data_IF_827508496271
#
_entry.id   IF_827508496271
#
_cell.length_a   1.000
_cell.length_b   1.000
_cell.length_c   1.000
_cell.angle_alpha   90.00
_cell.angle_beta   90.00
_cell.angle_gamma   90.00
#
_symmetry.space_group_name_H-M   'P 1'
#
loop_
_entity.id
_entity.type
_entity.pdbx_description
1 polymer ?
#
# COMPACT_ATOMS: atom_id res chain seq x y z
N UNK A 1 -33.85 -25.34 7.53
CA UNK A 1 -33.11 -26.14 8.09
C UNK A 1 -31.93 -25.95 6.38
N UNK A 2 -30.96 -24.95 6.00
CA UNK A 2 -30.64 -24.86 4.62
C UNK A 2 -29.29 -25.60 4.56
N UNK A 3 -28.97 -26.72 4.28
CA UNK A 3 -28.02 -27.79 3.66
C UNK A 3 -27.24 -26.76 3.39
N UNK A 4 -25.90 -26.61 3.68
CA UNK A 4 -24.72 -25.90 2.84
C UNK A 4 -24.06 -27.23 2.36
N UNK A 5 -24.05 -27.92 1.57
CA UNK A 5 -22.96 -28.01 1.06
C UNK A 5 -21.94 -27.65 0.77
N UNK A 6 -20.49 -28.31 1.76
CA UNK A 6 -19.25 -27.72 1.16
C UNK A 6 -18.99 -28.23 -0.29
N UNK A 7 -18.70 -27.13 -1.10
CA UNK A 7 -18.19 -27.67 -2.78
C UNK A 7 -16.99 -28.37 -2.39
N UNK A 8 -16.92 -29.44 -2.83
CA UNK A 8 -15.82 -30.60 -3.23
C UNK A 8 -14.64 -29.51 -3.58
N UNK A 9 -13.62 -29.89 -2.75
CA UNK A 9 -12.60 -28.93 -2.63
C UNK A 9 -11.16 -29.60 -3.71
N UNK A 10 -10.87 -29.06 -5.01
CA UNK A 10 -10.32 -29.79 -5.90
C UNK A 10 -8.91 -29.81 -5.18
N UNK A 11 -8.14 -31.34 -4.68
CA UNK A 11 -6.90 -31.50 -4.42
C UNK A 11 -5.76 -31.09 -4.84
N UNK A 12 -6.08 -30.41 -5.92
CA UNK A 12 -4.84 -29.80 -6.92
C UNK A 12 -4.00 -28.39 -6.38
N UNK A 13 -4.49 -27.46 -5.14
CA UNK A 13 -3.75 -26.81 -5.07
C UNK A 13 -4.29 -26.31 -3.56
N UNK A 14 -3.97 -27.41 -2.54
CA UNK A 14 -4.06 -27.34 -1.17
C UNK A 14 -3.02 -26.00 -0.78
N UNK A 15 -2.16 -25.95 -0.82
CA UNK A 15 -1.21 -24.61 -0.78
C UNK A 15 -2.01 -23.27 -0.82
N UNK A 16 -2.59 -23.38 -1.98
CA UNK A 16 -2.90 -22.00 -2.44
C UNK A 16 -4.21 -21.80 -1.58
N UNK A 17 -5.24 -22.39 -1.15
CA UNK A 17 -6.18 -22.52 -0.42
C UNK A 17 -5.72 -22.61 0.93
N UNK A 18 -4.95 -22.70 1.64
CA UNK A 18 -4.75 -22.52 2.95
C UNK A 18 -3.51 -20.93 3.16
N UNK A 19 -3.31 -20.56 2.08
CA UNK A 19 -2.84 -19.27 1.93
C UNK A 19 -3.79 -18.30 2.18
N UNK A 20 -5.08 -18.07 0.90
CA UNK A 20 -6.14 -18.15 0.71
C UNK A 20 -7.00 -17.89 2.02
N UNK A 21 -7.08 -18.73 2.77
CA UNK A 21 -8.07 -19.44 4.23
C UNK A 21 -7.84 -18.60 4.92
N UNK A 22 -6.26 -18.25 5.39
CA UNK A 22 -5.24 -17.19 6.14
C UNK A 22 -5.74 -16.10 6.08
N UNK A 23 -5.49 -15.87 4.84
CA UNK A 23 -5.77 -14.15 4.42
C UNK A 23 -7.01 -14.09 5.34
N UNK A 24 -8.26 -14.69 4.41
CA UNK A 24 -9.55 -14.27 5.23
C UNK A 24 -9.76 -14.56 6.45
N UNK A 25 -8.90 -15.69 7.23
CA UNK A 25 -9.34 -15.54 8.84
C UNK A 25 -8.56 -14.55 9.72
N UNK A 26 -7.55 -14.15 9.14
CA UNK A 26 -6.94 -13.03 9.20
C UNK A 26 -7.65 -11.72 9.17
N UNK A 27 -8.63 -11.44 8.23
CA UNK A 27 -9.16 -9.81 8.17
C UNK A 27 -10.51 -10.57 8.67
N UNK A 28 -11.11 -11.63 8.72
CA UNK A 28 -12.07 -11.72 9.69
C UNK A 28 -12.63 -11.49 11.46
N UNK A 29 -10.76 -11.95 11.94
CA UNK A 29 -10.50 -12.00 12.89
C UNK A 29 -10.25 -10.77 14.07
N UNK A 30 -9.24 -9.86 12.45
CA UNK A 30 -8.56 -8.40 13.03
C UNK A 30 -7.37 -8.99 13.65
N UNK A 31 -6.85 -9.83 13.98
CA UNK A 31 -5.44 -10.74 14.40
C UNK A 31 -4.50 -11.02 13.60
N UNK A 32 -3.40 -10.82 13.49
CA UNK A 32 -2.44 -11.31 12.68
C UNK A 32 -1.43 -12.90 12.79
N UNK A 33 -2.06 -13.41 14.10
CA UNK A 33 -2.32 -14.90 14.58
C UNK A 33 -3.18 -15.62 13.78
N UNK A 34 -2.49 -16.09 13.08
CA UNK A 34 -3.12 -17.23 12.42
C UNK A 34 -2.68 -18.99 13.04
N UNK A 35 -4.05 -19.41 12.88
CA UNK A 35 -3.88 -20.38 13.40
C UNK A 35 -4.09 -21.56 12.28
N UNK A 36 -3.23 -22.42 11.95
CA UNK A 36 -3.21 -23.50 11.15
C UNK A 36 -4.02 -24.57 11.18
N UNK A 37 -4.59 -24.73 12.94
CA UNK A 37 -5.46 -25.90 13.26
C UNK A 37 -7.33 -24.92 12.35
N UNK A 38 -7.32 -23.80 12.54
CA UNK A 38 -8.64 -23.07 12.32
C UNK A 38 -8.50 -23.02 10.59
N UNK A 39 -7.27 -22.68 10.12
CA UNK A 39 -7.45 -22.66 8.39
C UNK A 39 -7.34 -23.71 8.33
N UNK A 40 -7.41 -25.16 8.53
CA UNK A 40 -7.31 -27.10 8.35
C UNK A 40 -8.59 -27.36 8.03
N UNK A 41 -9.60 -27.04 9.64
CA UNK A 41 -10.83 -27.06 9.82
C UNK A 41 -11.56 -26.19 8.88
N UNK A 42 -11.14 -24.94 8.24
CA UNK A 42 -11.84 -24.22 7.21
C UNK A 42 -12.10 -24.83 6.03
N UNK A 43 -11.17 -25.43 5.80
CA UNK A 43 -10.72 -26.12 4.14
C UNK A 43 -10.96 -27.43 4.86
N UNK A 44 -11.71 -27.99 5.48
CA UNK A 44 -11.65 -29.66 5.71
C UNK A 44 -10.71 -30.59 5.25
N UNK A 45 -9.65 -30.01 5.98
CA UNK A 45 -8.46 -31.19 6.10
C UNK A 45 -7.88 -31.52 7.09
N UNK A 46 -7.31 -32.86 7.36
CA UNK A 46 -6.52 -33.04 8.68
C UNK A 46 -5.42 -31.87 9.02
N UNK A 47 -5.34 -31.46 10.34
CA UNK A 47 -4.71 -30.97 11.13
C UNK A 47 -2.91 -30.54 10.63
N UNK A 48 -2.85 -31.82 10.03
CA UNK A 48 -1.42 -31.98 9.84
C UNK A 48 -1.48 -32.06 8.29
N UNK A 49 -2.40 -31.80 7.29
CA UNK A 49 -1.90 -31.78 6.34
C UNK A 49 -1.63 -30.42 6.08
N UNK A 50 -1.68 -28.67 6.10
CA UNK A 50 -1.14 -28.06 5.47
C UNK A 50 0.59 -27.84 6.11
N UNK A 51 1.19 -28.82 7.01
CA UNK A 51 2.55 -28.76 7.35
C UNK A 51 2.79 -29.75 6.32
N UNK A 52 2.53 -30.39 5.51
CA UNK A 52 3.42 -31.01 3.94
C UNK A 52 3.35 -29.71 3.01
N UNK A 53 3.03 -28.54 3.51
CA UNK A 53 3.48 -27.61 2.42
C UNK A 53 4.03 -26.75 2.81
N UNK A 54 4.41 -26.18 4.02
CA UNK A 54 5.22 -25.44 4.76
C UNK A 54 5.65 -26.00 5.88
N UNK A 55 7.28 -25.91 5.84
CA UNK A 55 8.08 -26.64 6.70
C UNK A 55 7.75 -25.95 8.27
N UNK A 56 7.51 -24.65 8.60
CA UNK A 56 7.03 -24.04 9.80
C UNK A 56 6.28 -23.13 9.71
N UNK A 57 5.82 -22.33 10.63
CA UNK A 57 4.89 -21.14 11.26
C UNK A 57 5.43 -20.08 10.18
N UNK A 58 6.98 -19.80 10.17
CA UNK A 58 7.80 -18.75 9.30
C UNK A 58 7.44 -18.88 8.11
N UNK A 59 7.33 -20.28 7.36
CA UNK A 59 7.24 -20.42 6.07
C UNK A 59 6.05 -19.91 5.77
N UNK A 60 4.93 -20.30 6.32
CA UNK A 60 3.67 -20.64 6.03
C UNK A 60 3.24 -18.25 6.09
N UNK A 61 3.80 -18.04 7.07
CA UNK A 61 3.57 -16.57 7.56
C UNK A 61 4.19 -15.82 6.11
N UNK A 62 5.70 -16.43 5.79
CA UNK A 62 6.49 -15.57 4.23
C UNK A 62 5.08 -15.72 2.88
N UNK A 63 5.20 -17.02 2.81
CA UNK A 63 3.52 -17.28 2.00
C UNK A 63 2.73 -16.44 1.83
N UNK A 64 2.40 -16.27 2.79
CA UNK A 64 1.08 -15.03 3.27
C UNK A 64 1.68 -14.05 2.88
N UNK A 65 2.41 -13.02 3.11
CA UNK A 65 3.35 -12.21 3.06
C UNK A 65 3.23 -11.72 1.69
N UNK A 66 3.73 -12.68 0.65
CA UNK A 66 3.93 -13.05 -0.68
C UNK A 66 2.74 -12.42 -1.44
N UNK A 67 1.74 -13.36 -1.45
CA UNK A 67 0.45 -13.38 -1.70
C UNK A 67 -0.47 -11.75 -1.33
N UNK A 68 -0.41 -11.54 -0.14
CA UNK A 68 -0.88 -9.88 0.09
C UNK A 68 -0.11 -8.88 -0.55
N UNK A 69 1.34 -9.25 -0.86
CA UNK A 69 2.07 -7.75 -1.59
C UNK A 69 1.48 -8.09 -3.53
N UNK A 70 1.16 -9.48 -3.66
CA UNK A 70 0.64 -9.82 -5.03
C UNK A 70 -0.10 -9.29 -5.21
N UNK A 71 -1.83 -9.27 -4.23
CA UNK A 71 -2.60 -8.70 -4.58
C UNK A 71 -2.94 -7.59 -4.27
N UNK A 72 -2.01 -6.51 -3.48
CA UNK A 72 -2.11 -5.24 -3.77
C UNK A 72 -0.73 -4.78 -5.21
N UNK A 73 -0.20 -5.28 -5.66
CA UNK A 73 0.22 -5.06 -6.80
C UNK A 73 -0.25 -5.09 -7.83
N UNK A 74 -0.96 -6.08 -7.84
CA UNK A 74 -2.22 -6.32 -8.80
C UNK A 74 -3.24 -4.80 -8.73
N UNK A 75 -3.65 -4.69 -7.67
CA UNK A 75 -4.45 -3.34 -8.06
C UNK A 75 -3.78 -1.77 -8.02
N UNK A 76 -2.73 -2.19 -7.45
CA UNK A 76 -2.26 -0.72 -7.79
C UNK A 76 -1.70 -0.83 -9.68
N UNK A 77 -1.00 -2.02 -10.11
CA UNK A 77 -1.28 -1.65 -11.50
C UNK A 77 -2.20 -1.73 -12.03
N UNK A 78 -2.90 -2.21 -11.90
CA UNK A 78 -4.76 -1.81 -12.29
C UNK A 78 -4.85 -0.28 -12.60
N UNK A 79 -5.00 0.56 -11.19
CA UNK A 79 -5.43 1.64 -11.14
C UNK A 79 -4.51 2.26 -11.31
N UNK A 80 -3.18 2.05 -11.99
CA UNK A 80 -2.21 3.10 -12.71
C UNK A 80 -2.40 3.14 -14.46
N UNK A 81 -3.03 1.91 -14.46
CA UNK A 81 -3.40 1.91 -15.99
C UNK A 81 -4.42 2.66 -16.51
N UNK A 82 -4.87 3.12 -15.16
CA UNK A 82 -6.71 3.66 -15.96
C UNK A 82 -6.39 5.14 -15.25
N UNK A 83 -5.47 5.55 -14.38
CA UNK A 83 -5.20 6.90 -14.42
C UNK A 83 -4.66 7.85 -15.81
N UNK A 84 -4.62 9.44 -15.76
CA UNK A 84 -4.07 9.53 -17.08
C UNK A 84 -2.63 9.48 -17.20
N UNK A 85 -1.98 9.77 -18.37
CA UNK A 85 -0.71 9.79 -18.69
C UNK A 85 0.47 9.91 -18.24
N UNK A 86 -0.27 11.50 -17.40
CA UNK A 86 0.56 12.13 -17.07
C UNK A 86 1.27 11.60 -15.91
N UNK A 87 2.83 11.65 -15.25
CA UNK A 87 3.60 11.27 -14.41
C UNK A 87 3.05 11.25 -12.77
N UNK A 88 2.88 12.30 -12.67
CA UNK A 88 2.19 12.78 -11.72
C UNK A 88 0.91 12.05 -10.84
N UNK A 89 -0.22 11.92 -12.02
CA UNK A 89 -1.14 11.25 -11.76
C UNK A 89 -0.95 9.74 -11.35
N UNK A 90 -0.62 9.03 -12.52
CA UNK A 90 -0.06 7.70 -11.88
C UNK A 90 1.04 7.53 -10.18
N UNK A 91 1.34 9.05 -9.64
CA UNK A 91 2.24 8.70 -9.27
C UNK A 91 0.93 9.11 -8.00
N UNK A 92 0.07 9.68 -8.18
CA UNK A 92 -1.13 9.65 -7.12
C UNK A 92 -1.94 8.32 -6.87
N UNK A 93 -2.75 7.42 -8.32
CA UNK A 93 -3.28 6.66 -8.31
C UNK A 93 -2.50 5.64 -7.62
N UNK A 94 -1.14 5.61 -7.64
CA UNK A 94 -0.19 4.42 -7.17
C UNK A 94 -0.16 4.88 -5.38
N UNK A 95 -0.41 5.92 -4.90
CA UNK A 95 -0.70 6.23 -3.74
C UNK A 95 -2.14 6.13 -3.71
N UNK A 96 -3.08 5.92 -3.61
CA UNK A 96 -4.32 6.04 -3.66
C UNK A 96 -4.82 4.42 -3.32
N UNK A 97 -4.34 3.92 -4.61
CA UNK A 97 -4.45 2.71 -4.57
C UNK A 97 -4.10 2.16 -3.28
N UNK A 98 -2.56 2.14 -2.66
CA UNK A 98 -2.15 1.53 -1.33
C UNK A 98 -3.22 2.25 -0.17
N UNK A 99 -3.06 2.81 -0.21
CA UNK A 99 -4.55 4.03 1.16
C UNK A 99 -5.86 2.99 0.86
N UNK A 100 -6.12 3.01 -0.40
CA UNK A 100 -7.41 2.27 -0.57
C UNK A 100 -6.99 0.90 0.20
N UNK A 101 -6.16 0.18 -0.26
CA UNK A 101 -6.00 -1.46 -0.05
C UNK A 101 -5.79 -1.19 1.57
N UNK A 102 -5.17 -0.49 2.23
CA UNK A 102 -4.61 -0.70 3.70
C UNK A 102 -5.72 -0.51 4.41
N UNK A 103 -6.96 0.82 3.99
CA UNK A 103 -8.22 0.54 4.42
C UNK A 103 -9.54 -0.38 4.27
N UNK A 104 -9.08 -1.26 3.20
CA UNK A 104 -9.37 -2.25 2.49
C UNK A 104 -9.48 -3.95 3.77
N UNK A 105 -7.59 -3.89 3.65
CA UNK A 105 -7.39 -5.00 4.15
C UNK A 105 -6.77 -4.90 5.38
N UNK A 106 -7.16 -4.01 6.86
CA UNK A 106 -6.17 -3.23 7.72
C UNK A 106 -5.50 -4.58 8.60
N UNK A 107 -5.80 -5.84 8.67
CA UNK A 107 -4.89 -6.61 8.76
C UNK A 107 -3.67 -7.56 8.38
N UNK A 108 -4.41 -7.76 6.61
CA UNK A 108 -2.94 -7.50 5.68
C UNK A 108 -2.06 -6.69 5.71
N UNK A 109 -2.27 -5.28 5.46
CA UNK A 109 -1.82 -4.04 5.95
C UNK A 109 -0.72 -4.48 7.25
N UNK A 110 -1.18 -4.54 8.25
CA UNK A 110 -0.27 -4.90 9.33
C UNK A 110 0.62 -6.25 9.30
N UNK A 111 0.34 -7.06 8.80
CA UNK A 111 1.04 -8.61 8.63
C UNK A 111 1.70 -8.01 7.56
N UNK A 112 1.83 -7.33 6.72
CA UNK A 112 3.26 -7.08 6.24
C UNK A 112 3.75 -6.04 6.34
N UNK A 113 3.81 -5.32 7.09
CA UNK A 113 4.56 -4.54 8.13
C UNK A 113 5.15 -4.57 8.87
N UNK A 114 4.74 -5.74 9.50
CA UNK A 114 5.30 -6.66 10.83
C UNK A 114 5.97 -7.77 10.00
N UNK A 115 7.79 -7.26 9.79
CA UNK A 115 8.51 -7.70 9.02
C UNK A 115 8.95 -8.85 9.89
N UNK A 116 8.95 -8.81 11.45
CA UNK A 116 9.24 -9.84 12.19
C UNK A 116 8.75 -10.78 11.91
N UNK A 117 7.56 -10.80 11.57
CA UNK A 117 6.71 -12.25 11.36
C UNK A 117 6.96 -13.38 10.56
N UNK A 118 7.42 -13.19 9.27
CA UNK A 118 7.90 -13.63 8.25
C UNK A 118 9.32 -13.50 8.47
N UNK A 119 10.12 -14.29 7.21
CA UNK A 119 11.65 -14.13 6.53
C UNK A 119 11.37 -13.05 5.63
N UNK A 120 11.67 -12.34 5.64
CA UNK A 120 11.62 -10.99 4.35
C UNK A 120 12.97 -11.48 3.75
N UNK A 121 14.48 -11.68 4.16
CA UNK A 121 15.42 -11.03 3.89
C UNK A 121 15.64 -13.14 2.74
N UNK A 122 14.91 -14.14 3.61
CA UNK A 122 15.02 -14.71 2.59
C UNK A 122 14.23 -15.19 1.55
N UNK A 123 13.12 -14.49 1.20
CA UNK A 123 12.27 -14.45 0.38
C UNK A 123 12.89 -13.56 -0.83
N UNK A 124 13.06 -14.33 -1.70
CA UNK A 124 13.65 -13.25 -3.02
C UNK A 124 11.88 -12.67 -3.72
N UNK A 125 10.90 -13.35 -3.75
CA UNK A 125 10.04 -12.52 -4.34
C UNK A 125 9.32 -11.37 -3.48
N UNK A 126 9.36 -11.43 -2.08
CA UNK A 126 9.26 -10.31 -1.18
C UNK A 126 10.13 -9.06 -1.76
N UNK A 127 11.72 -9.43 -1.96
CA UNK A 127 12.81 -8.27 -2.22
C UNK A 127 12.48 -8.03 -3.71
N UNK A 128 12.22 -8.73 -4.31
CA UNK A 128 11.84 -8.21 -6.25
C UNK A 128 11.04 -7.63 -6.02
N UNK A 129 9.64 -7.79 -5.62
CA UNK A 129 7.94 -6.93 -5.09
C UNK A 129 9.25 -5.80 -4.67
N UNK A 130 9.38 -5.22 -3.63
CA UNK A 130 9.69 -4.04 -2.79
C UNK A 130 10.90 -3.12 -3.90
N UNK A 131 11.75 -3.93 -4.30
CA UNK A 131 12.61 -3.35 -5.20
C UNK A 131 11.88 -2.79 -6.39
N UNK A 132 10.56 -3.31 -7.25
CA UNK A 132 9.74 -2.50 -7.92
C UNK A 132 9.48 -1.69 -8.26
N UNK A 133 8.35 -1.83 -6.45
CA UNK A 133 8.05 -0.51 -6.22
C UNK A 133 9.13 0.44 -6.14
N UNK A 134 9.80 0.52 -5.33
CA UNK A 134 10.44 1.68 -5.39
C UNK A 134 11.55 1.93 -6.68
N UNK A 135 11.85 0.97 -7.29
CA UNK A 135 12.51 1.74 -8.83
C UNK A 135 10.83 2.41 -9.67
N UNK A 136 10.01 1.87 -9.82
CA UNK A 136 8.65 2.79 -10.11
C UNK A 136 8.45 4.11 -9.69
N UNK A 137 8.18 4.22 -8.39
CA UNK A 137 8.23 4.86 -7.87
C UNK A 137 9.51 6.23 -8.26
N UNK A 138 10.60 6.12 -8.14
CA UNK A 138 11.86 6.87 -8.98
C UNK A 138 11.79 7.15 -9.93
N UNK A 139 11.22 5.98 -10.88
CA UNK A 139 11.03 6.29 -12.20
C UNK A 139 9.68 7.14 -12.54
N UNK A 140 8.71 7.45 -12.19
CA UNK A 140 7.73 7.84 -12.17
C UNK A 140 7.71 9.35 -11.74
N UNK A 141 9.00 9.43 -10.20
CA UNK A 141 9.38 11.06 -9.94
C UNK A 141 10.03 11.31 -10.67
N UNK A 142 11.23 10.92 -11.55
CA UNK A 142 12.00 11.26 -12.49
C UNK A 142 10.95 12.18 -13.78
N UNK A 143 10.08 11.61 -14.20
CA UNK A 143 9.72 11.64 -15.80
C UNK A 143 8.30 12.92 -15.35
N UNK A 144 7.81 12.99 -14.06
CA UNK A 144 7.00 14.14 -12.96
C UNK A 144 7.83 15.41 -13.22
N UNK A 145 9.26 15.57 -12.66
CA UNK A 145 10.49 16.23 -12.47
C UNK A 145 10.38 16.83 -14.50
N UNK A 146 11.02 15.73 -15.32
CA UNK A 146 11.32 16.12 -16.67
C UNK A 146 9.84 16.85 -17.28
N UNK A 147 9.09 16.59 -16.86
CA UNK A 147 7.50 17.11 -17.28
C UNK A 147 6.92 18.46 -16.63
N UNK A 148 7.86 18.69 -15.47
CA UNK A 148 7.65 19.97 -14.93
C UNK A 148 6.69 20.33 -13.50
N UNK A 149 6.18 19.03 -13.43
CA UNK A 149 4.76 18.85 -12.32
C UNK A 149 5.53 18.85 -11.18
N UNK A 150 6.65 17.95 -10.66
CA UNK A 150 7.67 17.91 -9.70
C UNK A 150 8.50 19.01 -9.66
N UNK A 151 9.45 19.68 -8.43
CA UNK A 151 10.44 20.09 -8.58
C UNK A 151 11.53 19.41 -8.75
N UNK A 152 12.51 20.22 -9.63
CA UNK A 152 13.74 19.47 -10.12
C UNK A 152 14.54 19.74 -9.26
N UNK A 153 14.84 20.03 -8.21
CA UNK A 153 16.45 20.65 -7.78
C UNK A 153 16.47 19.63 -6.46
N UNK A 154 15.12 19.10 -5.95
CA UNK A 154 15.18 17.94 -4.94
C UNK A 154 15.90 16.47 -5.97
N UNK A 155 16.56 15.45 -5.14
CA UNK A 155 16.90 14.16 -5.95
C UNK A 155 15.77 13.23 -5.84
N UNK A 156 15.38 12.75 -7.57
CA UNK A 156 14.18 11.60 -7.28
C UNK A 156 14.00 10.78 -6.31
N UNK A 157 14.75 10.17 -5.81
CA UNK A 157 14.65 9.25 -4.91
C UNK A 157 14.92 9.78 -3.13
N UNK A 158 14.78 10.89 -3.29
CA UNK A 158 14.44 11.65 -1.82
C UNK A 158 12.90 11.90 -1.85
N UNK A 159 12.43 12.29 -2.66
CA UNK A 159 11.05 12.57 -3.17
C UNK A 159 10.48 11.22 -3.29
N UNK A 160 10.74 10.13 -3.88
CA UNK A 160 10.27 9.12 -3.66
C UNK A 160 10.29 8.28 -2.08
N UNK A 161 11.16 8.21 -1.73
CA UNK A 161 11.42 7.96 -0.30
C UNK A 161 10.36 9.52 0.83
N UNK A 162 10.02 10.27 0.22
CA UNK A 162 9.41 11.04 1.25
C UNK A 162 7.19 10.81 0.91
N UNK A 163 7.23 10.72 -0.41
CA UNK A 163 6.32 10.26 -0.63
C UNK A 163 5.91 8.70 -0.34
N UNK A 164 6.71 8.05 -0.34
CA UNK A 164 6.59 6.08 0.39
C UNK A 164 6.30 6.52 2.15
N UNK A 165 7.04 7.73 2.55
CA UNK A 165 6.57 7.80 3.76
C UNK A 165 5.73 8.52 4.62
N UNK A 166 5.39 9.16 4.21
CA UNK A 166 3.61 9.91 3.67
C UNK A 166 2.36 9.09 4.09
N UNK A 167 2.86 8.51 2.70
CA UNK A 167 1.68 7.21 2.56
C UNK A 167 1.70 5.71 3.24
N UNK A 168 3.05 5.37 3.85
CA UNK A 168 3.05 4.21 4.76
C UNK A 168 2.26 5.00 5.90
N UNK A 169 2.83 6.13 6.29
CA UNK A 169 2.46 6.87 7.59
C UNK A 169 1.26 7.12 7.74
N UNK A 170 0.65 7.59 6.90
CA UNK A 170 -1.36 7.77 6.87
C UNK A 170 -1.79 6.51 7.03
N UNK A 171 -1.73 5.48 6.19
CA UNK A 171 -1.73 4.01 6.34
C UNK A 171 -2.02 3.28 7.26
N UNK A 172 -0.84 3.45 8.37
CA UNK A 172 -0.61 2.93 9.57
C UNK A 172 -1.36 4.09 10.52
N UNK A 173 -1.24 4.90 10.51
CA UNK A 173 -2.50 6.30 11.48
C UNK A 173 -3.57 5.26 11.66
N UNK A 174 -4.25 5.20 10.23
CA UNK A 174 -5.55 4.38 10.19
C UNK A 174 -5.61 3.02 10.42
N UNK A 175 -5.06 2.18 10.50
CA UNK A 175 -4.86 0.65 11.04
C UNK A 175 -5.00 0.75 12.55
N UNK A 176 -4.02 1.76 13.13
CA UNK A 176 -3.86 1.94 14.62
C UNK A 176 -5.11 2.83 15.17
N UNK A 177 -5.52 2.92 14.16
CA UNK A 177 -6.74 3.44 14.64
C UNK A 177 -6.35 5.13 14.78
N UNK A 178 -5.67 5.99 15.04
CA UNK A 178 -4.72 7.05 15.56
C UNK A 178 -5.61 8.47 14.62
N UNK A 179 -6.26 8.03 13.80
CA UNK A 179 -6.92 9.23 12.72
C UNK A 179 -7.62 10.26 13.74
N UNK A 180 -8.71 9.70 14.60
CA UNK A 180 -9.34 10.19 15.51
C UNK A 180 -8.53 11.36 16.19
N UNK A 181 -7.91 11.25 16.74
CA UNK A 181 -6.91 12.33 17.16
C UNK A 181 -6.38 13.53 16.60
N UNK A 182 -6.78 13.26 15.45
CA UNK A 182 -6.31 14.20 14.38
C UNK A 182 -8.02 14.70 13.55
N UNK A 183 -8.60 14.69 14.67
CA UNK A 183 -10.28 15.15 13.54
C UNK A 183 -10.87 14.37 12.64
N UNK A 184 -10.11 13.40 12.63
CA UNK A 184 -10.44 12.38 11.17
C UNK A 184 -11.82 11.11 11.86
N UNK A 185 -12.84 11.26 11.03
CA UNK A 185 -13.87 10.12 12.34
C UNK A 185 -13.45 8.83 10.53
N UNK A 186 -14.02 7.74 11.07
CA UNK A 186 -13.76 6.59 10.48
C UNK A 186 -14.83 6.83 8.86
N UNK A 187 -15.71 7.29 8.76
CA UNK A 187 -16.78 7.67 7.53
C UNK A 187 -16.15 8.47 6.61
N UNK A 188 -15.55 9.23 7.27
CA UNK A 188 -14.56 10.41 6.53
C UNK A 188 -13.11 9.55 6.11
N UNK A 189 -12.11 8.79 6.64
CA UNK A 189 -11.16 8.46 6.49
C UNK A 189 -10.49 8.25 5.09
N UNK A 190 -11.30 7.91 4.75
CA UNK A 190 -10.16 7.66 2.90
C UNK A 190 -10.62 8.88 2.27
N UNK A 191 -11.58 9.98 2.49
CA UNK A 191 -11.64 10.86 1.88
C UNK A 191 -10.36 11.98 2.18
N UNK A 192 -10.29 12.03 3.48
CA UNK A 192 -9.34 12.96 4.11
C UNK A 192 -8.14 12.19 3.80
N UNK A 193 -7.73 11.08 3.76
CA UNK A 193 -6.75 10.40 3.59
C UNK A 193 -5.79 10.58 2.28
N UNK A 194 -7.13 10.62 0.94
CA UNK A 194 -6.77 10.86 -0.34
C UNK A 194 -6.56 12.32 -0.35
N UNK A 195 -7.22 13.30 -0.01
CA UNK A 195 -7.31 14.42 -0.10
C UNK A 195 -6.11 15.32 0.73
N UNK A 196 -5.47 14.37 2.00
CA UNK A 196 -4.27 14.91 2.56
C UNK A 196 -2.74 14.44 1.23
N UNK A 197 -3.05 12.89 1.00
CA UNK A 197 -1.98 12.49 -0.25
C UNK A 197 -1.70 13.82 -1.25
N UNK A 198 -3.16 14.41 -2.36
CA UNK A 198 -2.82 15.06 -3.02
C UNK A 198 -2.63 16.55 -2.97
N UNK A 199 -3.38 17.24 -1.26
CA UNK A 199 -2.02 18.27 -0.84
C UNK A 199 -0.87 18.19 -1.01
N UNK A 200 -0.31 17.11 -0.29
CA UNK A 200 0.93 16.39 -0.26
C UNK A 200 1.45 16.39 -1.70
N UNK A 201 1.27 16.02 -2.38
CA UNK A 201 1.95 16.33 -4.24
C UNK A 201 1.76 17.65 -4.72
N UNK A 202 0.71 17.95 -4.56
CA UNK A 202 0.26 19.16 -4.54
C UNK A 202 1.44 20.46 -4.72
N UNK A 203 1.80 20.47 -3.25
CA UNK A 203 2.90 20.76 -2.29
C UNK A 203 4.15 20.60 -2.56
N UNK A 204 4.90 19.49 -3.58
CA UNK A 204 5.99 18.94 -4.38
C UNK A 204 5.61 19.69 -5.64
N UNK A 205 4.68 20.14 -6.16
CA UNK A 205 5.02 20.93 -7.49
C UNK A 205 5.20 21.78 -7.75
N UNK A 206 6.34 22.15 -9.37
CA UNK A 206 7.09 23.19 -9.86
C UNK A 206 6.61 24.69 -9.80
N UNK A 207 5.07 24.15 -9.93
CA UNK A 207 3.88 25.92 -10.21
C UNK A 207 3.80 26.11 -8.89
N UNK A 208 4.37 25.70 -7.70
CA UNK A 208 4.17 27.06 -6.25
C UNK A 208 4.87 28.42 -6.44
N UNK A 209 6.17 28.28 -6.79
CA UNK A 209 7.02 29.29 -6.67
C UNK A 209 6.94 30.54 -7.32
N UNK A 210 5.94 30.54 -8.63
CA UNK A 210 5.84 31.55 -9.62
C UNK A 210 5.05 32.67 -9.01
N UNK A 211 4.48 32.51 -8.15
CA UNK A 211 3.29 33.81 -7.44
C UNK A 211 3.74 34.64 -6.88
N UNK A 212 4.96 35.03 -6.32
CA UNK A 212 5.23 35.39 -5.10
C UNK A 212 6.82 36.39 -5.64
N UNK A 213 7.34 36.92 -7.14
CA UNK A 213 7.88 37.92 -7.14
C UNK A 213 7.09 39.31 -7.65
N UNK A 214 6.64 40.03 -6.08
CA UNK A 214 5.65 41.13 -6.14
C UNK A 214 6.76 41.81 -7.31
N UNK A 215 6.57 42.29 -8.45
CA UNK A 215 6.54 44.14 -8.58
C UNK A 215 7.39 45.07 -8.16
N UNK A 216 8.14 45.31 -7.93
CA UNK A 216 9.08 46.33 -7.08
C UNK A 216 7.87 47.62 -7.93
N UNK A 217 7.68 48.34 -6.66
CA UNK A 217 6.81 49.77 -6.72
C UNK A 217 7.67 50.71 -7.33
N UNK A 218 7.42 50.91 -8.99
CA UNK A 218 8.02 52.45 -9.26
C UNK A 218 7.47 53.38 -8.05
N UNK A 219 9.14 54.31 -7.89
CA UNK A 219 8.84 55.42 -7.35
C UNK A 219 8.77 56.55 -8.42
N UNK A 220 7.58 57.01 -8.37
CA UNK A 220 7.52 58.42 -8.74
C UNK A 220 8.82 59.53 -8.37
N UNK A 221 9.55 59.99 -9.38
CA UNK A 221 9.95 61.14 -8.90
C UNK A 221 9.29 62.03 -8.78
N UNK A 222 9.55 62.78 -7.78
CA UNK A 222 9.05 64.44 -7.28
C UNK A 222 9.79 65.31 -7.73
N UNK A 223 10.14 65.84 -8.74
CA UNK A 223 11.30 66.93 -8.77
C UNK A 223 10.74 68.67 -8.53
N UNK A 224 11.64 69.43 -8.18
CA UNK A 224 10.69 70.63 -7.53
C UNK A 224 9.97 71.50 -8.22
#
# INVERSE_FOLDING_TARGET
MRNHTPKPYHHGNLRQAVIDTALQLAEESGDERVSLREVARRIGVSSGAPFRHFADHAALMTAIAEEATVRLRLMVERDQHQAPPAAIERLRAMGHSFLAWALQHPTSFRLVSARRLYDFDGSPALNAHFQAVRDRTIALVKQAQAEGDLHGNVPPERLALMLRGAVYGMARMHVDGQLAQWGVGTRSARRELQATLDALVDGLGARHTAKNTAKPAARKGRSP
#
